data_IF_066612370913
#
_entry.id   IF_066612370913
#
_cell.length_a   1.000
_cell.length_b   1.000
_cell.length_c   1.000
_cell.angle_alpha   90.00
_cell.angle_beta   90.00
_cell.angle_gamma   90.00
#
_symmetry.space_group_name_H-M   'P 1'
#
loop_
_entity.id
_entity.type
_entity.pdbx_description
1 polymer ?
#
# COMPACT_ATOMS: atom_id res chain seq x y z
N UNK A 1 -22.58 -59.81 -59.16
CA UNK A 1 -21.87 -60.19 -59.73
C UNK A 1 -20.64 -58.99 -59.28
N UNK A 2 -19.98 -59.40 -58.56
CA UNK A 2 -17.85 -58.27 -58.82
C UNK A 2 -18.31 -56.99 -59.04
N UNK A 3 -17.63 -56.47 -58.37
CA UNK A 3 -16.27 -55.57 -58.02
C UNK A 3 -16.18 -54.22 -59.27
N UNK A 4 -15.73 -53.19 -59.02
CA UNK A 4 -14.63 -52.26 -59.40
C UNK A 4 -14.95 -51.20 -58.72
N UNK A 5 -13.82 -51.45 -57.26
CA UNK A 5 -12.90 -50.18 -57.05
C UNK A 5 -11.91 -49.09 -58.15
N UNK A 6 -12.34 -48.43 -57.87
CA UNK A 6 -11.28 -46.95 -58.29
C UNK A 6 -11.44 -46.00 -57.68
N UNK A 7 -9.86 -46.03 -56.88
CA UNK A 7 -9.81 -44.56 -55.68
C UNK A 7 -9.05 -43.70 -57.13
N UNK A 8 -9.50 -42.11 -56.99
CA UNK A 8 -8.44 -41.07 -56.68
C UNK A 8 -9.02 -40.04 -55.72
N UNK A 9 -8.02 -39.61 -54.97
CA UNK A 9 -7.57 -38.36 -54.59
C UNK A 9 -8.32 -37.52 -53.48
N UNK A 10 -8.04 -38.24 -52.40
CA UNK A 10 -8.47 -37.61 -51.12
C UNK A 10 -7.23 -37.20 -50.85
N UNK A 11 -6.39 -35.72 -51.07
CA UNK A 11 -5.54 -35.07 -50.03
C UNK A 11 -6.68 -34.72 -49.00
N UNK A 12 -6.94 -35.42 -48.14
CA UNK A 12 -7.54 -35.73 -46.56
C UNK A 12 -6.66 -34.83 -45.60
N UNK A 13 -7.24 -33.61 -45.54
CA UNK A 13 -6.87 -32.72 -43.90
C UNK A 13 -6.84 -33.64 -43.19
N UNK A 14 -6.53 -33.85 -41.30
CA UNK A 14 -6.89 -34.57 -40.57
C UNK A 14 -8.54 -34.01 -39.71
N UNK A 15 -8.92 -35.27 -39.67
CA UNK A 15 -10.28 -35.28 -38.98
C UNK A 15 -9.53 -34.04 -37.62
N UNK A 16 -10.47 -32.70 -37.29
CA UNK A 16 -10.10 -32.20 -36.28
C UNK A 16 -10.29 -32.21 -34.74
N UNK A 17 -10.18 -33.86 -35.00
CA UNK A 17 -10.18 -34.52 -33.48
C UNK A 17 -8.01 -34.79 -33.50
N UNK A 18 -7.63 -34.72 -34.25
CA UNK A 18 -6.23 -34.48 -33.54
C UNK A 18 -5.63 -33.09 -33.57
N UNK A 19 -6.03 -31.98 -33.82
CA UNK A 19 -5.42 -30.34 -33.51
C UNK A 19 -6.25 -30.74 -31.99
N UNK A 20 -7.35 -31.12 -31.36
CA UNK A 20 -7.31 -30.90 -29.61
C UNK A 20 -6.49 -31.93 -29.11
N UNK A 21 -5.85 -33.00 -29.89
CA UNK A 21 -5.03 -33.92 -28.55
C UNK A 21 -3.67 -33.58 -28.48
N UNK A 22 -3.07 -32.87 -29.64
CA UNK A 22 -1.44 -32.18 -29.22
C UNK A 22 -1.76 -31.02 -28.49
N UNK A 23 -2.80 -30.37 -28.58
CA UNK A 23 -2.91 -29.29 -27.44
C UNK A 23 -3.27 -29.37 -25.59
N UNK A 24 -3.85 -30.44 -25.76
CA UNK A 24 -3.98 -31.24 -24.27
C UNK A 24 -2.93 -31.66 -23.65
N UNK A 25 -1.82 -31.95 -24.67
CA UNK A 25 -0.24 -33.24 -24.03
C UNK A 25 0.91 -32.27 -23.66
N UNK A 26 1.14 -30.16 -23.79
CA UNK A 26 1.95 -29.66 -23.37
C UNK A 26 1.50 -29.10 -22.19
N UNK A 27 0.95 -29.51 -21.47
CA UNK A 27 0.32 -28.69 -20.48
C UNK A 27 1.26 -29.90 -18.80
N UNK A 28 1.85 -30.27 -19.36
CA UNK A 28 2.47 -31.02 -17.87
C UNK A 28 3.75 -31.63 -17.76
N UNK A 29 4.54 -30.55 -17.37
CA UNK A 29 5.59 -30.94 -16.29
C UNK A 29 6.18 -29.53 -16.23
N UNK A 30 6.30 -28.60 -14.90
CA UNK A 30 5.91 -29.44 -13.08
C UNK A 30 6.44 -27.90 -13.14
N UNK A 31 5.98 -28.19 -11.34
CA UNK A 31 6.54 -27.37 -9.94
C UNK A 31 6.65 -25.84 -10.31
N UNK A 32 5.58 -25.05 -9.88
CA UNK A 32 6.01 -25.02 -8.67
C UNK A 32 4.23 -24.24 -7.94
N UNK A 33 3.02 -25.19 -8.07
CA UNK A 33 1.72 -24.50 -7.53
C UNK A 33 1.74 -24.19 -6.03
N UNK A 34 2.19 -23.36 -5.66
CA UNK A 34 2.03 -22.58 -4.60
C UNK A 34 0.57 -21.40 -4.47
N UNK A 35 -0.35 -22.77 -4.15
CA UNK A 35 -2.12 -22.29 -3.94
C UNK A 35 -2.15 -21.46 -3.65
N UNK A 36 -2.25 -20.59 -4.32
CA UNK A 36 -3.17 -18.98 -3.47
C UNK A 36 -4.14 -19.50 -2.79
N UNK A 37 -3.79 -19.23 -1.60
CA UNK A 37 -4.56 -19.01 -0.18
C UNK A 37 -5.85 -18.43 -0.90
N UNK A 38 -6.75 -18.26 -1.88
CA UNK A 38 -7.74 -17.79 -1.73
C UNK A 38 -8.54 -17.79 -0.25
N UNK A 39 -7.82 -16.69 0.58
CA UNK A 39 -8.10 -16.30 2.21
C UNK A 39 -9.28 -14.76 2.04
N UNK A 40 -9.97 -15.24 1.09
CA UNK A 40 -10.91 -13.96 1.19
C UNK A 40 -12.12 -14.14 1.53
N UNK A 41 -12.20 -14.45 2.75
CA UNK A 41 -13.33 -14.58 4.10
C UNK A 41 -13.53 -13.91 4.79
N UNK A 42 -12.77 -12.91 5.24
CA UNK A 42 -13.06 -11.89 6.83
C UNK A 42 -12.19 -10.68 6.38
N UNK A 43 -11.84 -10.12 5.61
CA UNK A 43 -11.38 -8.74 5.44
C UNK A 43 -11.22 -7.77 6.52
N UNK A 44 -12.62 -7.43 6.84
CA UNK A 44 -13.53 -6.89 7.91
C UNK A 44 -12.72 -7.02 9.18
N UNK A 45 -12.67 -8.32 9.43
CA UNK A 45 -12.08 -8.52 10.70
C UNK A 45 -10.62 -8.37 10.39
N UNK A 46 -9.83 -8.89 9.35
CA UNK A 46 -8.49 -8.63 9.41
C UNK A 46 -8.29 -7.08 9.58
N UNK A 47 -8.83 -6.13 9.21
CA UNK A 47 -9.05 -4.80 9.67
C UNK A 47 -9.17 -4.20 10.97
N UNK A 48 -10.07 -5.18 11.14
CA UNK A 48 -10.27 -4.55 12.68
C UNK A 48 -8.88 -5.03 13.72
N UNK A 49 -8.85 -6.14 13.47
CA UNK A 49 -7.42 -6.95 14.49
C UNK A 49 -6.44 -5.74 14.09
N UNK A 50 -6.18 -5.67 12.43
CA UNK A 50 -4.91 -4.13 12.40
C UNK A 50 -5.10 -3.47 13.72
N UNK A 51 -6.35 -2.93 13.18
CA UNK A 51 -6.76 -1.65 13.98
C UNK A 51 -6.56 -1.89 15.51
N UNK A 52 -6.68 -3.03 16.12
CA UNK A 52 -6.66 -2.71 17.91
C UNK A 52 -5.21 -3.37 17.76
N UNK A 53 -4.65 -3.86 17.27
CA UNK A 53 -3.06 -4.03 17.36
C UNK A 53 -2.38 -3.04 17.34
N UNK A 54 -2.50 -1.91 16.44
CA UNK A 54 -1.92 -0.36 15.89
C UNK A 54 -2.55 0.41 16.97
N UNK A 55 -3.80 0.14 17.71
CA UNK A 55 -3.95 1.12 18.95
C UNK A 55 -3.33 0.45 20.49
N UNK A 56 -3.08 -0.87 20.21
CA UNK A 56 -2.53 -1.16 21.49
C UNK A 56 -1.02 -0.46 21.59
N UNK A 57 0.01 -0.42 20.50
CA UNK A 57 1.25 0.00 20.51
C UNK A 57 1.34 1.05 20.32
N UNK A 58 0.63 2.38 19.54
CA UNK A 58 0.35 3.41 19.53
C UNK A 58 0.66 4.67 20.35
N UNK A 59 1.94 5.51 20.26
CA UNK A 59 2.05 6.40 21.06
C UNK A 59 1.75 7.77 20.63
N UNK A 60 1.31 8.54 21.67
CA UNK A 60 0.89 10.00 20.94
C UNK A 60 0.51 10.68 22.59
N UNK A 61 -0.09 11.80 22.00
CA UNK A 61 -0.28 13.06 23.17
C UNK A 61 -1.67 11.99 24.55
N UNK A 62 -1.25 11.62 25.26
CA UNK A 62 -2.58 10.91 26.19
C UNK A 62 -3.30 11.21 27.10
N UNK A 63 -3.39 12.82 27.04
CA UNK A 63 -4.19 13.65 27.10
C UNK A 63 -5.29 13.96 26.04
N UNK A 64 -5.20 13.44 24.44
CA UNK A 64 -6.14 13.09 23.96
C UNK A 64 -7.74 12.56 23.90
N UNK A 65 -8.61 12.83 24.17
CA UNK A 65 -9.90 12.49 24.34
C UNK A 65 -9.73 11.18 23.06
N UNK A 66 -10.23 9.71 23.58
CA UNK A 66 -10.23 9.04 22.41
C UNK A 66 -11.22 8.92 21.48
N UNK A 67 -11.77 9.93 21.42
CA UNK A 67 -13.14 10.40 20.27
C UNK A 67 -12.09 10.90 19.30
N UNK A 68 -10.68 11.77 19.51
CA UNK A 68 -10.24 12.39 18.53
C UNK A 68 -9.39 11.86 18.21
N UNK A 69 -8.81 10.42 18.76
CA UNK A 69 -7.93 10.16 18.15
C UNK A 69 -7.97 9.53 16.78
N UNK A 70 -7.00 9.64 15.74
CA UNK A 70 -6.90 9.26 14.42
C UNK A 70 -5.43 8.44 14.59
N UNK A 71 -5.72 6.96 14.39
CA UNK A 71 -4.32 6.03 14.59
C UNK A 71 -3.87 5.76 13.51
N UNK A 72 -2.36 6.21 13.14
CA UNK A 72 -1.84 5.82 11.95
C UNK A 72 -0.67 5.17 12.33
N UNK A 73 0.02 4.23 11.28
CA UNK A 73 1.43 3.25 10.84
C UNK A 73 2.31 4.63 10.12
N UNK A 74 3.09 5.06 10.89
CA UNK A 74 3.79 6.27 10.88
C UNK A 74 4.99 5.60 10.24
N UNK A 75 5.36 5.38 8.43
CA UNK A 75 6.93 5.03 8.07
C UNK A 75 7.83 5.82 8.17
N UNK A 76 9.17 5.58 8.72
CA UNK A 76 10.34 7.07 9.06
C UNK A 76 11.29 6.75 7.92
N UNK A 77 11.75 8.02 7.93
CA UNK A 77 12.88 8.24 6.89
C UNK A 77 13.83 6.93 6.25
N UNK A 78 14.18 6.76 5.34
CA UNK A 78 14.72 5.24 5.34
C UNK A 78 16.47 4.91 6.14
N UNK A 79 16.74 6.08 6.34
CA UNK A 79 18.05 6.34 7.24
C UNK A 79 17.78 5.63 8.94
N UNK A 80 16.18 5.54 9.40
CA UNK A 80 15.87 5.43 10.43
C UNK A 80 16.44 4.10 11.01
N UNK A 81 16.59 4.19 12.05
CA UNK A 81 16.86 2.50 12.80
C UNK A 81 15.57 1.49 12.77
N UNK A 82 14.12 2.59 13.32
CA UNK A 82 13.20 1.58 12.91
C UNK A 82 12.58 2.02 11.76
N UNK A 83 11.26 0.73 10.80
CA UNK A 83 11.12 1.15 10.05
C UNK A 83 9.96 1.87 9.77
N UNK A 84 9.04 1.62 10.89
CA UNK A 84 7.90 2.46 10.97
C UNK A 84 7.25 2.76 12.62
N UNK A 85 6.45 3.39 12.71
CA UNK A 85 6.13 3.63 14.41
C UNK A 85 4.18 3.76 14.13
N UNK A 86 3.24 2.63 15.24
CA UNK A 86 2.19 3.29 15.11
C UNK A 86 2.09 4.48 16.44
N UNK A 87 0.93 5.54 15.83
CA UNK A 87 1.25 6.68 16.65
C UNK A 87 -0.41 7.27 16.31
N UNK A 88 -0.79 7.96 17.39
CA UNK A 88 -1.85 8.20 17.06
C UNK A 88 -2.18 9.98 17.35
N UNK A 89 -3.00 10.68 17.09
CA UNK A 89 -2.77 12.57 16.48
C UNK A 89 -4.71 12.93 16.66
N UNK A 90 -4.33 13.87 17.26
CA UNK A 90 -5.97 14.91 17.59
C UNK A 90 -6.44 14.86 15.64
N UNK A 91 -7.64 14.50 15.53
CA UNK A 91 -7.64 14.89 14.16
C UNK A 91 -7.83 16.55 13.49
N UNK A 92 -7.98 17.21 14.75
CA UNK A 92 -8.01 18.92 14.10
C UNK A 92 -7.14 19.61 14.02
N UNK A 93 -5.45 18.67 14.32
CA UNK A 93 -4.48 19.11 14.08
C UNK A 93 -4.46 19.72 13.11
N UNK A 94 -3.28 20.60 12.77
CA UNK A 94 -2.89 20.62 11.56
C UNK A 94 -1.26 19.78 11.18
N UNK A 95 -1.59 19.21 9.87
CA UNK A 95 -0.10 18.70 9.68
C UNK A 95 1.21 19.38 10.18
N UNK A 96 1.38 20.57 9.71
CA UNK A 96 2.65 21.14 10.83
C UNK A 96 2.89 20.32 12.27
N UNK A 97 1.45 20.22 13.22
CA UNK A 97 1.45 20.21 14.30
C UNK A 97 1.78 18.12 14.36
N UNK A 98 1.11 17.56 13.70
CA UNK A 98 1.47 15.95 13.27
C UNK A 98 2.96 15.77 13.03
N UNK A 99 3.64 16.60 12.17
CA UNK A 99 5.12 16.46 12.06
C UNK A 99 5.33 16.96 13.19
N UNK A 100 5.68 17.97 13.94
CA UNK A 100 5.99 17.79 15.57
C UNK A 100 6.23 17.00 15.98
N UNK A 101 4.72 16.46 16.87
CA UNK A 101 4.99 15.05 17.65
C UNK A 101 5.29 13.95 17.14
N UNK A 102 5.10 13.37 15.30
CA UNK A 102 5.71 12.31 15.20
C UNK A 102 7.24 12.66 15.34
N UNK A 103 8.02 13.43 14.78
CA UNK A 103 9.40 13.67 14.77
C UNK A 103 9.91 13.47 16.28
N UNK A 104 9.16 14.06 17.05
CA UNK A 104 9.85 13.90 19.11
C UNK A 104 9.02 12.31 19.09
N UNK A 105 8.36 11.87 18.81
CA UNK A 105 7.86 10.05 19.24
C UNK A 105 8.95 9.09 18.28
N UNK A 106 9.50 9.91 17.15
CA UNK A 106 10.93 8.89 16.19
C UNK A 106 12.05 9.57 16.47
N UNK A 107 12.34 10.46 17.15
CA UNK A 107 13.47 11.14 17.68
C UNK A 107 14.12 11.79 16.18
N UNK A 108 13.34 12.29 15.42
CA UNK A 108 13.59 12.88 14.33
C UNK A 108 14.03 14.25 14.44
N UNK A 109 15.18 14.58 13.41
CA UNK A 109 15.09 16.34 13.83
C UNK A 109 14.43 17.02 12.72
N UNK A 110 13.42 17.87 12.93
CA UNK A 110 12.74 18.95 12.56
C UNK A 110 12.93 20.37 12.38
N UNK A 111 13.43 20.50 11.59
CA UNK A 111 14.04 21.82 11.14
C UNK A 111 13.81 22.30 10.46
N UNK A 112 12.17 22.64 10.03
CA UNK A 112 11.38 23.42 9.51
C UNK A 112 11.53 24.67 9.27
N UNK A 113 11.90 25.12 10.16
CA UNK A 113 11.53 26.61 10.43
C UNK A 113 13.05 26.98 9.80
N UNK A 114 14.20 26.35 9.68
CA UNK A 114 15.60 26.75 8.89
C UNK A 114 15.32 27.16 7.65
N UNK A 115 15.85 28.22 7.06
CA UNK A 115 15.72 28.27 5.78
C UNK A 115 16.19 27.43 4.17
N UNK A 116 16.92 27.05 4.79
CA UNK A 116 17.93 26.11 3.91
C UNK A 116 18.19 24.30 4.55
N UNK A 117 17.95 23.84 3.44
CA UNK A 117 17.54 22.14 3.50
C UNK A 117 16.52 21.97 3.61
N UNK A 118 16.68 20.64 3.50
CA UNK A 118 15.54 19.65 3.10
C UNK A 118 14.67 19.68 4.94
N UNK A 119 13.43 19.41 4.04
CA UNK A 119 11.96 19.57 5.06
C UNK A 119 11.40 18.64 5.59
N UNK A 120 11.54 17.93 6.95
CA UNK A 120 10.04 16.75 7.27
C UNK A 120 8.94 17.03 6.73
N UNK A 121 8.48 16.15 5.76
CA UNK A 121 7.26 16.69 5.73
C UNK A 121 6.45 15.00 5.54
N UNK A 122 5.51 14.83 5.88
CA UNK A 122 4.41 14.10 6.13
C UNK A 122 3.84 13.69 4.41
N UNK A 123 3.84 12.55 4.40
CA UNK A 123 3.48 11.81 2.71
C UNK A 123 2.47 11.03 2.56
N UNK A 124 1.58 10.92 1.39
CA UNK A 124 0.36 10.28 1.63
C UNK A 124 1.13 8.47 0.76
N UNK A 125 0.92 7.41 1.39
CA UNK A 125 1.31 6.23 1.43
C UNK A 125 1.01 5.75 -0.15
N UNK A 126 -0.39 5.91 -0.82
CA UNK A 126 -0.67 5.76 -2.02
C UNK A 126 0.07 6.80 -3.08
N UNK A 127 -0.40 8.23 -2.97
CA UNK A 127 -0.24 9.01 -4.07
C UNK A 127 0.77 9.96 -3.72
N UNK A 128 2.03 9.41 -2.79
CA UNK A 128 2.86 10.36 -2.61
C UNK A 128 3.04 11.35 -2.06
N UNK A 129 1.86 11.99 -2.21
CA UNK A 129 1.51 13.53 -2.19
C UNK A 129 2.13 13.70 -1.21
N UNK A 130 3.15 14.72 -0.79
CA UNK A 130 3.26 15.70 0.96
C UNK A 130 2.09 16.83 0.98
N UNK A 131 1.57 16.35 2.27
CA UNK A 131 0.50 17.27 2.90
C UNK A 131 0.75 18.22 3.31
N UNK A 132 0.39 19.53 2.66
CA UNK A 132 0.58 20.68 3.13
C UNK A 132 0.39 21.13 4.51
N UNK A 133 1.28 21.73 5.69
CA UNK A 133 1.29 22.18 6.74
C UNK A 133 0.16 22.64 7.66
N UNK A 134 -0.57 23.33 7.03
CA UNK A 134 -1.75 24.17 7.14
C UNK A 134 -2.56 23.54 6.94
N UNK A 135 -2.84 22.35 6.29
CA UNK A 135 -4.35 21.73 6.37
C UNK A 135 -4.14 20.88 7.72
N UNK A 136 -5.59 20.44 7.80
CA UNK A 136 -5.71 19.68 9.20
C UNK A 136 -5.98 18.29 9.53
N UNK A 137 -5.14 17.19 9.84
CA UNK A 137 -5.70 15.75 9.79
C UNK A 137 -7.14 15.08 9.20
N UNK A 138 -8.72 16.30 9.41
CA UNK A 138 -9.24 16.04 9.26
C UNK A 138 -10.10 16.41 7.91
N UNK A 139 -9.09 17.50 6.90
CA UNK A 139 -9.32 17.55 5.51
C UNK A 139 -8.75 16.25 5.14
N UNK A 140 -7.80 15.74 5.11
CA UNK A 140 -7.46 14.50 4.58
C UNK A 140 -8.40 13.57 4.62
N UNK A 141 -8.84 13.32 6.12
CA UNK A 141 -9.44 11.81 6.33
C UNK A 141 -10.81 12.11 5.30
N UNK A 142 -11.49 13.67 5.22
CA UNK A 142 -12.81 13.56 4.54
C UNK A 142 -12.50 13.99 3.07
N UNK A 143 -11.60 14.25 2.52
CA UNK A 143 -10.88 14.10 0.89
C UNK A 143 -12.00 12.84 0.36
N UNK A 144 -12.35 13.40 -0.90
CA UNK A 144 -13.36 12.17 -1.85
C UNK A 144 -12.00 11.73 -2.43
N UNK A 145 -10.72 11.90 -3.32
CA UNK A 145 -9.50 11.45 -3.58
C UNK A 145 -8.45 10.81 -2.62
N UNK A 146 -8.53 9.74 -2.92
CA UNK A 146 -7.00 9.45 -1.68
C UNK A 146 -7.48 10.12 -0.43
N UNK A 147 -8.08 9.99 0.44
CA UNK A 147 -8.35 9.94 1.99
C UNK A 147 -7.53 9.02 2.65
N UNK A 148 -7.39 9.81 3.77
CA UNK A 148 -6.42 9.26 4.86
C UNK A 148 -7.54 8.19 5.76
N UNK A 149 -7.08 7.42 6.67
CA UNK A 149 -8.20 6.25 6.80
C UNK A 149 -7.58 6.42 8.15
N UNK A 150 -8.07 6.49 9.24
CA UNK A 150 -8.06 5.83 10.91
C UNK A 150 -7.72 4.14 10.57
N UNK A 151 -6.43 4.05 11.16
CA UNK A 151 -5.93 2.53 10.72
C UNK A 151 -5.23 2.74 9.55
N UNK A 152 -4.82 3.89 8.53
CA UNK A 152 -4.07 3.75 7.77
C UNK A 152 -2.85 3.87 7.92
N UNK A 153 -1.72 4.46 6.62
CA UNK A 153 -0.14 4.46 6.42
C UNK A 153 -0.32 6.19 6.08
N UNK A 154 0.86 6.39 6.96
CA UNK A 154 1.47 7.52 6.41
C UNK A 154 3.24 7.24 6.40
N UNK A 155 3.74 8.40 5.25
CA UNK A 155 5.17 8.34 5.70
C UNK A 155 5.97 9.56 5.98
N UNK A 156 6.92 9.70 6.75
CA UNK A 156 7.28 11.02 7.64
C UNK A 156 9.02 10.88 6.71
N UNK A 157 9.30 12.11 5.85
CA UNK A 157 10.38 11.61 5.16
C UNK A 157 10.77 13.29 4.71
N UNK A 158 12.14 13.47 4.39
CA UNK A 158 13.10 14.82 4.37
C UNK A 158 13.04 14.85 2.42
N UNK A 159 11.97 16.22 2.38
CA UNK A 159 11.98 16.48 0.81
C UNK A 159 12.79 17.63 0.41
N UNK A 160 13.05 18.11 -0.59
CA UNK A 160 13.45 19.47 -1.27
C UNK A 160 12.09 20.20 -0.81
N UNK A 161 12.02 21.62 -0.99
CA UNK A 161 11.04 22.60 -0.59
C UNK A 161 9.83 22.50 -1.53
N UNK A 162 11.08 21.77 -3.04
CA UNK A 162 9.89 22.04 -4.35
C UNK A 162 9.51 20.63 -4.45
N UNK A 163 10.25 20.01 -4.09
CA UNK A 163 9.16 18.33 -4.06
C UNK A 163 7.64 18.17 -3.42
N UNK A 164 6.94 18.14 -4.17
CA UNK A 164 5.84 18.00 -3.54
C UNK A 164 5.28 16.53 -3.80
N UNK A 165 5.90 15.57 -3.87
CA UNK A 165 5.30 14.43 -4.10
C UNK A 165 6.92 13.53 -3.66
N UNK A 166 6.38 12.33 -2.84
CA UNK A 166 7.63 11.13 -2.64
C UNK A 166 8.01 10.51 -3.88
N UNK A 167 8.84 10.11 -4.19
CA UNK A 167 8.84 9.11 -5.28
C UNK A 167 8.73 7.65 -4.52
N UNK A 168 8.90 6.86 -5.53
CA UNK A 168 9.16 5.88 -4.64
C UNK A 168 8.31 4.70 -3.77
N UNK A 169 7.37 5.22 -3.45
CA UNK A 169 7.12 4.76 -2.08
C UNK A 169 6.28 3.17 -1.95
N UNK A 170 6.45 3.02 -2.87
CA UNK A 170 6.56 0.90 -3.20
C UNK A 170 7.53 0.30 -1.80
N UNK A 171 8.85 1.47 -1.99
CA UNK A 171 9.83 0.91 -0.95
C UNK A 171 9.35 1.02 0.30
N UNK A 172 8.80 1.48 0.86
CA UNK A 172 8.20 1.80 2.77
C UNK A 172 7.76 0.47 2.98
N UNK A 173 7.23 -0.24 1.72
CA UNK A 173 6.18 -1.56 2.10
C UNK A 173 7.33 -2.83 1.90
N UNK A 174 8.58 -2.86 1.50
CA UNK A 174 9.26 -4.27 1.80
C UNK A 174 10.38 -4.12 3.02
#
# INVERSE_FOLDING_TARGET
MNVKNWKSLSLGWPPLRNLLKTLLANSKTGETAVKRRKGAKNSATAAKVALMKLKMHAEGDKSLPQTERVYLQVFLPKESKEKSKPMFFCRQWSIGKVIDLAASLASLKNNNNKLTGEKLRLCHMTSGEALPLDHTLEMWIAKEDCPLYNGGNIILEYLNEEEQFLKNVDSYLE
#
